data_IF_796482490197
#
_entry.id   IF_796482490197
#
_cell.length_a   1.000
_cell.length_b   1.000
_cell.length_c   1.000
_cell.angle_alpha   90.00
_cell.angle_beta   90.00
_cell.angle_gamma   90.00
#
_symmetry.space_group_name_H-M   'P 1'
#
loop_
_entity.id
_entity.type
_entity.pdbx_description
1 polymer ?
#
# COMPACT_ATOMS: atom_id res chain seq x y z
N UNK A 1 -15.41 -22.98 -5.35
CA UNK A 1 -15.49 -21.43 -5.56
C UNK A 1 -15.05 -20.54 -4.69
N UNK A 2 -14.93 -20.98 -2.83
CA UNK A 2 -14.13 -20.42 -2.09
C UNK A 2 -12.30 -20.34 -2.31
N UNK A 3 -11.81 -21.31 -2.69
CA UNK A 3 -10.41 -21.66 -3.30
C UNK A 3 -10.18 -20.41 -4.95
N UNK A 4 -10.73 -20.83 -5.35
CA UNK A 4 -10.97 -19.34 -6.40
C UNK A 4 -10.82 -17.74 -5.65
N UNK A 5 -12.00 -17.81 -4.69
CA UNK A 5 -11.69 -16.60 -3.95
C UNK A 5 -10.54 -15.97 -3.42
N UNK A 6 -9.99 -17.18 -2.12
CA UNK A 6 -8.42 -17.25 -1.88
C UNK A 6 -7.59 -16.55 -2.86
N UNK A 7 -7.63 -17.96 -4.04
CA UNK A 7 -6.71 -17.37 -5.05
C UNK A 7 -6.69 -16.20 -5.92
N UNK A 8 -7.69 -15.43 -5.97
CA UNK A 8 -8.20 -14.16 -6.77
C UNK A 8 -7.69 -13.20 -5.62
N UNK A 9 -7.76 -12.88 -3.87
CA UNK A 9 -7.49 -12.05 -3.54
C UNK A 9 -6.09 -12.27 -3.02
N UNK A 10 -5.32 -13.14 -2.79
CA UNK A 10 -4.29 -13.66 -2.94
C UNK A 10 -3.12 -13.02 -4.41
N UNK A 11 -3.76 -12.82 -5.14
CA UNK A 11 -3.09 -12.27 -6.69
C UNK A 11 -3.01 -10.78 -6.24
N UNK A 12 -4.38 -10.66 -5.89
CA UNK A 12 -4.59 -8.66 -5.66
C UNK A 12 -3.51 -8.13 -4.79
N UNK A 13 -3.37 -9.40 -4.02
CA UNK A 13 -2.52 -8.65 -2.63
C UNK A 13 -0.88 -8.88 -3.13
N UNK A 14 -0.47 -9.88 -3.78
CA UNK A 14 0.81 -10.15 -4.38
C UNK A 14 1.47 -9.57 -5.08
N UNK A 15 0.46 -8.75 -6.30
CA UNK A 15 0.66 -7.61 -6.83
C UNK A 15 0.68 -6.47 -6.77
N UNK A 16 0.46 -5.79 -5.34
CA UNK A 16 0.31 -4.63 -5.05
C UNK A 16 1.98 -3.89 -4.75
N UNK A 17 1.61 -2.67 -4.27
CA UNK A 17 2.99 -1.87 -3.79
C UNK A 17 3.25 -2.48 -2.70
N UNK A 18 4.19 -2.87 -2.36
CA UNK A 18 4.66 -3.45 -0.91
C UNK A 18 4.90 -2.87 0.31
N UNK A 19 5.57 -1.99 -0.33
CA UNK A 19 5.91 -0.34 0.55
C UNK A 19 4.31 0.08 1.44
N UNK A 20 3.81 0.14 0.41
CA UNK A 20 2.32 0.63 0.93
C UNK A 20 1.46 -0.31 1.46
N UNK A 21 1.61 -1.57 1.22
CA UNK A 21 0.78 -3.17 2.34
C UNK A 21 1.58 -2.33 3.32
N UNK A 22 2.42 -2.65 3.38
CA UNK A 22 3.61 -2.42 4.99
C UNK A 22 2.48 -1.25 6.33
N UNK A 23 3.02 0.13 5.24
CA UNK A 23 2.72 1.23 5.78
C UNK A 23 1.04 1.28 6.10
N UNK A 24 0.20 0.87 5.25
CA UNK A 24 -1.45 0.48 5.77
C UNK A 24 -1.26 -0.47 6.82
N UNK A 25 -0.69 -1.54 6.76
CA UNK A 25 -0.92 -2.77 8.09
C UNK A 25 -0.71 -1.98 9.32
N UNK A 26 0.16 -1.27 9.30
CA UNK A 26 1.15 -0.51 10.36
C UNK A 26 -0.47 0.76 10.60
N UNK A 27 -0.19 1.46 10.13
CA UNK A 27 -1.36 2.66 10.47
C UNK A 27 -2.36 2.32 11.17
N UNK A 28 -3.13 0.88 10.10
CA UNK A 28 -4.45 0.48 10.92
C UNK A 28 -4.32 -0.06 12.24
N UNK A 29 -3.18 -1.08 12.38
CA UNK A 29 -3.13 -1.55 13.57
C UNK A 29 -3.19 -0.76 14.67
N UNK A 30 -2.42 0.29 14.33
CA UNK A 30 -1.81 0.97 15.75
C UNK A 30 -2.60 2.43 15.70
N UNK A 31 -3.34 2.57 14.62
CA UNK A 31 -4.29 3.75 14.66
C UNK A 31 -5.44 3.65 14.91
N UNK A 32 -5.80 2.77 15.04
CA UNK A 32 -7.31 2.09 15.54
C UNK A 32 -7.62 1.88 17.08
N UNK A 33 -6.55 1.85 17.73
CA UNK A 33 -6.34 1.72 19.36
C UNK A 33 -5.68 3.15 19.77
N UNK A 34 -5.87 4.09 19.34
CA UNK A 34 -5.48 5.41 19.86
C UNK A 34 -6.48 6.55 19.38
N UNK A 35 -6.52 7.95 20.12
CA UNK A 35 -7.37 8.60 19.45
C UNK A 35 -7.01 9.05 17.93
N UNK A 36 -8.01 9.56 17.47
CA UNK A 36 -8.76 9.32 15.91
C UNK A 36 -7.37 10.98 15.44
N UNK A 37 -6.58 11.74 16.45
CA UNK A 37 -5.85 12.61 15.50
C UNK A 37 -4.47 12.15 15.93
N UNK A 38 -4.55 10.83 16.43
CA UNK A 38 -3.04 10.55 16.81
C UNK A 38 -2.73 9.36 15.54
N UNK A 39 -4.09 8.89 15.41
CA UNK A 39 -4.25 7.73 14.28
C UNK A 39 -3.60 8.89 12.99
N UNK A 40 -4.65 9.75 12.73
CA UNK A 40 -3.58 10.56 11.43
C UNK A 40 -2.29 10.41 11.38
N UNK A 41 -1.72 11.06 12.54
CA UNK A 41 -0.52 10.92 12.67
C UNK A 41 0.71 9.96 11.96
N UNK A 42 -0.31 8.79 12.57
CA UNK A 42 0.76 7.60 11.81
C UNK A 42 0.33 7.57 10.38
N UNK A 43 -0.84 7.63 9.73
CA UNK A 43 -0.97 8.34 8.58
C UNK A 43 0.00 8.82 7.55
N UNK A 44 -0.33 10.08 8.11
CA UNK A 44 0.51 10.90 7.93
C UNK A 44 2.37 10.96 7.60
N UNK A 45 2.87 10.15 8.52
CA UNK A 45 4.06 9.41 8.56
C UNK A 45 4.26 8.50 7.89
N UNK A 46 2.90 7.50 7.63
CA UNK A 46 3.62 6.51 6.70
C UNK A 46 2.80 6.79 5.21
N UNK A 47 2.20 8.02 4.84
CA UNK A 47 2.57 8.62 3.70
C UNK A 47 3.98 9.29 3.15
N UNK A 48 4.74 10.03 4.40
CA UNK A 48 5.93 10.16 4.19
C UNK A 48 7.08 8.64 3.76
N UNK A 49 7.04 8.22 4.60
CA UNK A 49 7.86 7.26 4.25
C UNK A 49 7.48 6.20 2.81
N UNK A 50 5.79 6.18 2.31
CA UNK A 50 5.53 5.41 1.49
C UNK A 50 6.35 6.46 -0.10
N UNK A 51 5.87 7.62 0.24
CA UNK A 51 6.44 8.60 -0.35
C UNK A 51 7.71 8.35 -1.66
N UNK A 52 8.73 8.02 -0.83
CA UNK A 52 10.44 7.23 -1.05
C UNK A 52 9.48 6.07 -1.53
N UNK A 53 9.39 5.39 -1.95
CA UNK A 53 9.27 4.27 -2.58
C UNK A 53 9.12 4.09 -3.60
N UNK A 54 10.25 3.71 -4.82
CA UNK A 54 9.96 3.05 -6.50
C UNK A 54 8.71 2.24 -6.44
N UNK A 55 8.05 2.21 -6.01
CA UNK A 55 6.63 1.57 -6.03
C UNK A 55 5.75 2.69 -6.72
N UNK A 56 5.77 3.94 -5.73
CA UNK A 56 5.26 5.30 -5.97
C UNK A 56 5.41 5.58 -7.42
N UNK A 57 6.66 6.15 -7.87
CA UNK A 57 7.26 6.83 -8.75
C UNK A 57 6.56 6.28 -9.96
N UNK A 58 7.01 4.41 -9.84
CA UNK A 58 6.27 3.92 -10.49
C UNK A 58 4.23 3.71 -10.73
N UNK A 59 4.04 3.77 -10.22
CA UNK A 59 2.16 4.27 -10.06
C UNK A 59 1.87 5.37 -10.58
N UNK A 60 2.86 6.61 -10.19
CA UNK A 60 2.50 7.42 -10.67
C UNK A 60 2.92 7.70 -12.07
N UNK A 61 3.94 6.92 -12.90
CA UNK A 61 4.18 7.11 -14.07
C UNK A 61 3.18 5.99 -15.27
N UNK A 62 3.15 4.96 -14.52
CA UNK A 62 1.96 3.92 -15.07
C UNK A 62 0.39 4.62 -15.62
N UNK A 63 0.12 5.80 -14.45
CA UNK A 63 -1.06 6.33 -14.40
C UNK A 63 -1.00 7.42 -15.44
N UNK A 64 0.22 8.15 -15.44
CA UNK A 64 0.30 9.12 -16.54
C UNK A 64 0.60 8.22 -17.86
N UNK A 65 1.20 7.71 -18.36
CA UNK A 65 1.32 6.79 -19.14
C UNK A 65 -0.12 5.70 -19.58
N UNK A 66 -0.89 5.84 -18.85
CA UNK A 66 -2.13 5.07 -19.25
C UNK A 66 -1.81 3.33 -19.59
N UNK A 67 -0.97 3.14 -18.57
CA UNK A 67 -0.42 1.58 -18.91
C UNK A 67 -0.68 1.12 -17.43
N UNK A 68 -0.37 -0.48 -16.91
CA UNK A 68 -0.97 -1.13 -15.92
C UNK A 68 0.45 -0.86 -15.12
N UNK A 69 0.56 -0.61 -13.56
CA UNK A 69 1.92 -0.22 -12.81
C UNK A 69 2.48 -1.74 -12.63
N UNK A 70 3.55 -1.71 -12.32
CA UNK A 70 4.51 -3.44 -12.49
C UNK A 70 5.21 -2.68 -10.81
N UNK A 71 4.50 -3.15 -9.79
CA UNK A 71 5.25 -3.24 -8.40
C UNK A 71 6.34 -4.10 -8.61
N UNK A 72 7.22 -3.58 -7.73
CA UNK A 72 8.33 -4.42 -7.21
C UNK A 72 8.96 -4.87 -5.90
N UNK A 73 8.38 -3.36 -5.33
CA UNK A 73 8.65 -3.37 -4.01
C UNK A 73 10.31 -2.46 -3.85
N UNK A 74 10.69 -1.92 -2.57
CA UNK A 74 11.84 -1.27 -2.73
C UNK A 74 11.42 0.17 -2.09
N UNK A 75 12.63 0.73 -1.21
CA UNK A 75 12.63 2.25 -0.91
C UNK A 75 13.40 2.69 -2.22
#
# INVERSE_FOLDING_TARGET
EFENLIHEKASVLGNAATTSLFCIKKAVKFGTQVPIQIGNIFEMLGFGVNAGSKDVNEGIMAFLQKREPKFTGGM
#
